data_IF_283869080210
#
_entry.id   IF_283869080210
#
_cell.length_a   1.000
_cell.length_b   1.000
_cell.length_c   1.000
_cell.angle_alpha   90.00
_cell.angle_beta   90.00
_cell.angle_gamma   90.00
#
_symmetry.space_group_name_H-M   'P 1'
#
loop_
_entity.id
_entity.type
_entity.pdbx_description
1 polymer ?
#
# COMPACT_ATOMS: atom_id res chain seq x y z
N UNK A 1 26.06 -8.79 -30.21
CA UNK A 1 25.54 -9.97 -29.18
C UNK A 1 24.20 -10.52 -29.57
N UNK A 2 24.16 -11.86 -29.70
CA UNK A 2 22.87 -12.88 -29.73
C UNK A 2 22.66 -13.30 -28.63
N UNK A 3 21.16 -12.87 -27.56
CA UNK A 3 21.16 -13.45 -26.65
C UNK A 3 20.44 -15.26 -27.06
N UNK A 4 20.90 -15.95 -26.38
CA UNK A 4 19.83 -17.25 -26.41
C UNK A 4 18.36 -17.51 -26.10
N UNK A 5 17.59 -18.24 -25.95
CA UNK A 5 15.97 -18.32 -25.85
C UNK A 5 16.14 -18.53 -24.29
N UNK A 6 17.22 -19.35 -23.66
CA UNK A 6 16.96 -19.43 -22.81
C UNK A 6 17.47 -18.13 -21.98
N UNK A 7 18.30 -17.45 -22.33
CA UNK A 7 18.12 -15.90 -21.77
C UNK A 7 17.32 -15.16 -21.79
N UNK A 8 16.45 -15.09 -23.27
CA UNK A 8 15.80 -14.06 -23.16
C UNK A 8 14.16 -14.25 -22.31
N UNK A 9 14.55 -15.61 -22.19
CA UNK A 9 13.01 -15.86 -21.03
C UNK A 9 13.68 -16.28 -19.61
N UNK A 10 14.84 -16.07 -18.76
CA UNK A 10 15.57 -15.84 -17.96
C UNK A 10 15.15 -13.93 -17.44
N UNK A 11 15.53 -13.38 -18.38
CA UNK A 11 15.21 -11.82 -18.65
C UNK A 11 13.36 -11.91 -18.32
N UNK A 12 12.91 -12.33 -19.23
CA UNK A 12 11.32 -11.97 -18.95
C UNK A 12 10.36 -12.54 -17.52
N UNK A 13 10.81 -14.00 -17.05
CA UNK A 13 10.44 -14.10 -15.95
C UNK A 13 11.39 -12.92 -14.60
N UNK A 14 12.70 -12.27 -14.85
CA UNK A 14 13.10 -11.74 -14.05
C UNK A 14 11.77 -10.13 -13.73
N UNK A 15 11.08 -10.20 -14.76
CA UNK A 15 10.62 -8.75 -14.97
C UNK A 15 9.09 -9.09 -14.58
N UNK A 16 8.67 -10.72 -14.58
CA UNK A 16 6.94 -10.78 -14.06
C UNK A 16 6.98 -10.44 -12.32
N UNK A 17 7.77 -10.64 -11.78
CA UNK A 17 7.62 -10.93 -10.41
C UNK A 17 7.35 -9.15 -9.12
N UNK A 18 6.62 -8.31 -10.66
CA UNK A 18 6.09 -7.33 -9.74
C UNK A 18 4.72 -8.10 -9.10
N UNK A 19 4.87 -7.90 -7.70
CA UNK A 19 4.00 -8.08 -6.96
C UNK A 19 2.90 -7.37 -7.25
N UNK A 20 1.70 -7.58 -7.68
CA UNK A 20 0.73 -6.59 -8.25
C UNK A 20 -0.26 -6.74 -6.94
N UNK A 21 0.32 -6.21 -6.21
CA UNK A 21 -0.74 -5.41 -5.06
C UNK A 21 -1.73 -4.52 -5.53
N UNK A 22 -3.34 -4.98 -5.22
CA UNK A 22 -4.23 -4.36 -5.98
C UNK A 22 -5.03 -3.97 -4.76
N UNK A 23 -4.92 -2.20 -4.52
CA UNK A 23 -5.56 -1.57 -4.03
C UNK A 23 -6.88 -0.64 -4.62
N UNK A 24 -8.16 -1.01 -3.75
CA UNK A 24 -9.27 0.09 -4.40
C UNK A 24 -9.83 0.25 -2.86
N UNK A 25 -10.65 1.79 -3.35
CA UNK A 25 -11.39 2.33 -2.19
C UNK A 25 -12.81 1.56 -1.87
N UNK A 26 -13.11 1.29 -0.65
CA UNK A 26 -14.44 0.92 -0.73
C UNK A 26 -15.59 1.93 -0.26
N UNK A 27 -15.68 2.96 0.17
CA UNK A 27 -16.39 4.32 0.47
C UNK A 27 -16.19 5.47 -0.57
N UNK A 28 -17.05 6.48 -0.28
CA UNK A 28 -16.77 7.62 -0.98
C UNK A 28 -16.49 8.48 0.11
N UNK A 29 -16.19 8.15 1.63
CA UNK A 29 -15.78 9.13 2.31
C UNK A 29 -14.57 9.30 2.87
N UNK A 30 -14.03 10.71 3.20
CA UNK A 30 -12.29 10.83 3.19
C UNK A 30 -12.30 11.49 4.60
N UNK A 31 -10.72 10.72 4.99
CA UNK A 31 -10.56 11.21 6.59
C UNK A 31 -9.99 12.37 6.13
N UNK A 32 -9.19 12.85 7.13
CA UNK A 32 -8.35 14.01 7.23
C UNK A 32 -7.13 14.08 8.16
N UNK A 33 -5.63 14.58 7.95
CA UNK A 33 -4.67 14.74 8.34
C UNK A 33 -4.16 16.29 8.30
N UNK A 34 -3.46 16.53 9.20
CA UNK A 34 -2.87 18.08 9.37
C UNK A 34 -1.70 17.71 9.73
N UNK A 35 -1.00 16.60 9.82
CA UNK A 35 0.40 16.47 10.28
C UNK A 35 1.48 16.34 9.14
N UNK A 36 1.22 14.92 8.32
CA UNK A 36 2.37 14.47 7.29
C UNK A 36 1.28 13.77 6.28
N UNK A 37 1.58 13.74 5.12
CA UNK A 37 1.09 13.35 4.04
C UNK A 37 0.38 12.00 4.38
N UNK A 38 -1.01 11.14 3.82
CA UNK A 38 -1.53 9.93 4.53
C UNK A 38 -0.69 8.68 3.49
N UNK A 39 0.31 9.29 2.69
CA UNK A 39 0.99 8.46 2.05
C UNK A 39 2.63 8.17 2.70
N UNK A 40 2.89 9.05 3.34
CA UNK A 40 4.05 9.28 4.21
C UNK A 40 3.51 8.28 5.38
N UNK A 41 2.38 8.41 6.24
CA UNK A 41 1.99 7.84 7.20
C UNK A 41 2.06 6.89 6.92
N UNK A 42 1.53 6.56 5.92
CA UNK A 42 1.09 5.03 5.58
C UNK A 42 2.49 3.73 5.63
N UNK A 43 3.82 4.47 4.78
CA UNK A 43 5.10 3.95 4.90
C UNK A 43 5.42 3.81 6.10
N UNK A 44 5.32 4.93 6.97
CA UNK A 44 6.35 4.91 8.38
C UNK A 44 5.17 3.69 8.70
N UNK A 45 3.99 3.63 8.77
CA UNK A 45 2.94 2.09 9.40
C UNK A 45 3.24 1.29 9.23
N UNK A 46 4.25 1.21 7.81
CA UNK A 46 3.71 -0.21 7.35
C UNK A 46 5.48 -0.72 7.84
N UNK A 47 6.09 -0.01 7.15
CA UNK A 47 7.56 -0.02 8.14
C UNK A 47 8.16 -0.26 9.56
N UNK A 48 7.16 -0.04 10.40
CA UNK A 48 7.17 -0.63 11.99
C UNK A 48 7.48 -1.57 12.00
N UNK A 49 8.55 -3.03 12.29
CA UNK A 49 8.90 -4.02 12.25
C UNK A 49 8.25 -4.95 13.05
N UNK A 50 7.57 -5.51 12.57
CA UNK A 50 6.73 -6.76 13.08
C UNK A 50 4.98 -7.12 12.71
N UNK A 51 4.36 -8.39 13.03
CA UNK A 51 3.07 -8.83 12.35
C UNK A 51 2.59 -8.23 13.37
N UNK A 52 1.06 -7.44 12.27
CA UNK A 52 0.05 -6.91 13.21
C UNK A 52 -0.49 -5.83 12.41
N UNK A 53 -1.78 -5.14 13.26
CA UNK A 53 -2.46 -3.83 12.93
C UNK A 53 -1.71 -2.53 13.39
N UNK A 54 -1.07 -1.80 12.23
CA UNK A 54 0.13 -0.89 12.68
C UNK A 54 -1.08 0.35 12.41
N UNK A 55 -1.47 1.39 13.64
CA UNK A 55 -2.99 2.26 13.39
C UNK A 55 -2.07 3.92 13.82
N UNK A 56 -2.98 4.45 13.20
CA UNK A 56 -2.37 6.17 13.53
C UNK A 56 -3.80 6.73 13.23
N UNK A 57 -4.42 7.85 14.42
CA UNK A 57 -5.40 8.55 14.18
C UNK A 57 -5.00 9.44 13.24
N UNK A 58 -5.60 10.24 12.61
CA UNK A 58 -5.39 11.40 11.61
C UNK A 58 -6.63 12.37 12.50
N UNK A 59 -6.77 13.45 12.35
CA UNK A 59 -7.57 14.44 12.32
C UNK A 59 -9.25 14.04 12.55
N UNK A 60 -9.78 13.16 11.28
CA UNK A 60 -10.47 12.67 11.09
C UNK A 60 -10.72 11.05 10.62
N UNK A 61 -10.77 10.17 11.24
CA UNK A 61 -10.32 8.70 10.74
C UNK A 61 -9.03 8.24 11.76
N UNK A 62 -8.79 6.73 11.19
CA UNK A 62 -7.67 6.26 11.78
C UNK A 62 -7.12 5.02 10.28
N UNK A 63 -6.20 5.54 10.22
CA UNK A 63 -5.21 4.60 9.35
C UNK A 63 -4.89 3.54 9.97
N UNK A 64 -4.87 2.56 10.06
CA UNK A 64 -3.93 0.88 9.49
C UNK A 64 -3.88 0.42 8.66
N UNK A 65 -2.82 -0.21 8.76
CA UNK A 65 -1.70 -1.27 8.38
C UNK A 65 -1.68 -2.51 8.26
N UNK A 66 -2.52 -3.55 7.99
CA UNK A 66 -1.96 -4.88 8.03
C UNK A 66 -1.00 -5.48 6.68
N UNK A 67 -0.41 -6.21 6.91
CA UNK A 67 0.53 -6.70 5.62
C UNK A 67 1.78 -7.17 6.44
N UNK A 68 2.50 -7.72 5.17
CA UNK A 68 3.95 -8.55 5.23
C UNK A 68 5.04 -7.51 5.53
N UNK A 69 5.02 -5.83 6.13
CA UNK A 69 5.74 -5.19 6.23
C UNK A 69 7.01 -5.28 4.98
N UNK A 70 7.15 -5.96 3.99
CA UNK A 70 8.34 -5.77 3.28
C UNK A 70 8.77 -4.18 2.34
N UNK A 71 9.79 -3.81 2.25
CA UNK A 71 9.64 -2.97 1.67
C UNK A 71 9.17 -2.81 -0.03
N UNK A 72 8.98 -3.55 -0.78
CA UNK A 72 8.14 -4.10 -1.93
C UNK A 72 6.35 -3.70 -1.55
N UNK A 73 6.20 -4.01 -0.36
CA UNK A 73 4.83 -3.62 -0.15
C UNK A 73 4.63 -2.51 0.46
N UNK A 74 5.54 -1.80 1.08
CA UNK A 74 5.73 -0.38 2.03
C UNK A 74 5.99 0.82 0.24
N UNK A 75 6.35 0.03 -0.15
CA UNK A 75 6.62 0.86 -1.38
C UNK A 75 5.47 1.31 -2.25
N UNK A 76 4.72 0.15 -2.12
CA UNK A 76 3.74 -0.38 -3.40
C UNK A 76 2.74 1.13 -2.96
N UNK A 77 1.93 0.57 -1.09
CA UNK A 77 1.33 1.45 -0.63
C UNK A 77 1.19 2.48 -0.54
N UNK A 78 2.94 3.35 -0.42
CA UNK A 78 3.41 4.67 -0.59
C UNK A 78 2.89 5.47 -1.65
N UNK A 79 3.17 4.74 -3.12
CA UNK A 79 2.64 4.84 -4.24
C UNK A 79 0.86 5.00 -4.22
N UNK A 80 0.53 4.08 -4.06
CA UNK A 80 -0.86 4.21 -4.24
C UNK A 80 -1.39 4.89 -3.68
N UNK A 81 -1.37 4.94 -2.44
CA UNK A 81 -2.13 6.18 -1.31
C UNK A 81 -1.57 7.65 -1.68
N UNK A 82 -0.53 7.81 -2.14
CA UNK A 82 0.09 9.02 -2.88
C UNK A 82 -0.90 9.41 -4.05
N UNK A 83 -0.82 8.73 -4.76
CA UNK A 83 -1.53 8.99 -6.09
C UNK A 83 -3.36 9.18 -5.73
N UNK A 84 -3.74 8.70 -4.82
CA UNK A 84 -5.11 8.96 -4.13
C UNK A 84 -5.28 10.08 -2.76
N UNK A 85 -4.33 10.36 -2.61
CA UNK A 85 -4.54 11.75 -1.49
C UNK A 85 -4.26 13.24 -1.98
N UNK A 86 -5.14 14.21 -1.27
CA UNK A 86 -5.15 15.39 -2.19
C UNK A 86 -5.26 16.58 -0.70
N UNK A 87 -4.48 17.81 -1.42
CA UNK A 87 -3.91 18.93 -0.17
C UNK A 87 -5.36 19.87 -0.69
N UNK A 88 -5.87 20.10 0.39
CA UNK A 88 -6.90 21.35 0.43
C UNK A 88 -6.68 22.18 1.76
N UNK A 89 -5.70 22.56 2.30
CA UNK A 89 -5.66 23.37 3.72
C UNK A 89 -4.78 22.10 5.29
N UNK A 90 -6.03 20.93 4.31
CA UNK A 90 -5.22 19.64 5.02
C UNK A 90 -5.29 18.07 4.08
N UNK A 91 -4.64 16.95 4.56
CA UNK A 91 -4.66 15.96 3.49
C UNK A 91 -6.24 15.63 3.45
N UNK A 92 -6.11 14.81 2.42
CA UNK A 92 -7.30 13.68 2.44
C UNK A 92 -7.25 12.79 1.64
N UNK A 93 -7.92 11.60 2.07
CA UNK A 93 -7.67 10.27 1.32
C UNK A 93 -8.86 9.20 1.81
N UNK A 94 -9.09 8.61 0.71
CA UNK A 94 -10.37 7.76 1.34
C UNK A 94 -10.63 6.92 2.33
N UNK A 95 -11.88 6.83 3.04
CA UNK A 95 -11.80 6.35 4.59
C UNK A 95 -11.38 4.98 4.46
N UNK A 96 -11.74 4.21 3.44
CA UNK A 96 -11.68 2.94 3.64
C UNK A 96 -11.45 2.41 2.48
N UNK A 97 -9.92 1.66 2.64
CA UNK A 97 -9.18 1.05 1.20
C UNK A 97 -8.91 -0.66 1.46
N UNK A 98 -9.17 -0.83 0.60
CA UNK A 98 -8.58 -2.66 0.99
C UNK A 98 -7.58 -2.83 -0.18
N UNK A 99 -6.68 -3.24 0.32
CA UNK A 99 -5.76 -4.07 -0.90
C UNK A 99 -5.31 -5.69 -0.99
N UNK A 100 -5.18 -6.00 -2.09
CA UNK A 100 -4.75 -7.87 -1.92
C UNK A 100 -4.20 -8.23 -2.44
N UNK A 101 -3.43 -8.78 -1.83
CA UNK A 101 -1.63 -9.66 -2.50
C UNK A 101 -2.06 -10.05 -3.55
N UNK A 102 -1.46 -10.22 -4.86
CA UNK A 102 -0.99 -11.44 -5.76
C UNK A 102 0.02 -12.01 -5.59
N UNK A 103 -0.46 -13.33 -5.39
CA UNK A 103 -0.32 -14.75 -5.44
C UNK A 103 1.06 -14.92 -4.41
N UNK A 104 0.10 -16.37 -3.22
CA UNK A 104 0.35 -17.02 -2.95
C UNK A 104 -0.19 -17.74 -1.27
N UNK A 105 -1.65 -17.77 -1.12
CA UNK A 105 -2.17 -18.81 -0.32
C UNK A 105 -2.13 -18.72 0.60
N UNK A 106 -1.93 -17.71 1.25
CA UNK A 106 -2.47 -17.27 2.93
C UNK A 106 -3.41 -16.06 3.23
N UNK A 107 -4.58 -16.32 3.09
CA UNK A 107 -5.46 -15.19 3.20
C UNK A 107 -5.34 -14.00 4.38
N UNK A 108 -3.98 -13.03 4.32
CA UNK A 108 -3.79 -12.22 5.04
C UNK A 108 -4.40 -11.28 4.45
N UNK A 109 -5.46 -11.01 4.71
CA UNK A 109 -6.35 -9.55 3.77
C UNK A 109 -5.63 -8.52 4.55
N UNK A 110 -5.44 -7.36 3.05
CA UNK A 110 -4.73 -6.44 3.48
C UNK A 110 -5.68 -5.17 4.13
N UNK A 111 -5.83 -5.02 4.91
CA UNK A 111 -6.83 -4.09 5.40
C UNK A 111 -5.86 -2.32 5.55
N UNK A 112 -6.26 -1.42 4.19
CA UNK A 112 -6.14 -0.36 5.31
C UNK A 112 -7.74 0.20 5.54
N UNK A 113 -7.95 -0.27 6.64
CA UNK A 113 -8.93 0.31 7.69
C UNK A 113 -8.66 1.74 7.70
N UNK A 114 -9.96 2.77 7.95
CA UNK A 114 -10.20 3.86 8.37
C UNK A 114 -11.18 4.20 8.87
N UNK A 115 -11.51 4.09 10.65
CA UNK A 115 -12.67 4.18 10.66
C UNK A 115 -12.58 5.58 11.88
#
# INVERSE_FOLDING_TARGET
MKFSIAQKATILALLTQANAYNCWRNTNNAARWDDISPADRARELCRVAGTGERCHNGKIGRMCIDGPGTDAFCDYIWGWTGSQQSWHDNWFLWADITCDGGVLGTADDVHIRML
#
